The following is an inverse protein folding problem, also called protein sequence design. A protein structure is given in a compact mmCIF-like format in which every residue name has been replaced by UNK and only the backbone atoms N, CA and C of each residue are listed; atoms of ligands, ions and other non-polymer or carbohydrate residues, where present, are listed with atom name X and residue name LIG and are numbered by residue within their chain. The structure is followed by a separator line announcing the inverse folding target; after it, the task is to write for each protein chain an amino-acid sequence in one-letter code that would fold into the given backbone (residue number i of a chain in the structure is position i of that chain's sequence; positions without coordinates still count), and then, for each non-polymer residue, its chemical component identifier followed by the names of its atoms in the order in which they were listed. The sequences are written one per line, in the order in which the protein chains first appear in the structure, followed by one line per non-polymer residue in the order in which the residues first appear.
data_IF_768175123014
#
_entry.id   IF_768175123014
#
_cell.length_a   1.000
_cell.length_b   1.000
_cell.length_c   1.000
_cell.angle_alpha   90.00
_cell.angle_beta   90.00
_cell.angle_gamma   90.00
#
_symmetry.space_group_name_H-M   'P 1'
#
loop_
_entity.id
_entity.type
_entity.pdbx_description
1 polymer ?
#
# COMPACT_ATOMS: atom_id res chain seq x y z
N UNK A 1 14.54 3.75 40.04
CA UNK A 1 15.51 3.49 38.53
C UNK A 1 14.72 3.31 37.95
N UNK A 2 14.37 4.24 36.52
CA UNK A 2 13.77 4.87 35.85
C UNK A 2 13.74 3.89 34.60
N UNK A 3 12.22 3.37 34.24
CA UNK A 3 11.88 2.69 33.40
C UNK A 3 11.20 3.66 32.18
N UNK A 4 11.17 5.18 32.47
CA UNK A 4 10.56 6.18 31.51
C UNK A 4 11.24 6.48 30.06
N UNK A 5 12.83 5.41 29.90
CA UNK A 5 13.42 6.27 29.06
C UNK A 5 14.05 4.93 27.97
N UNK A 6 13.19 4.53 27.37
CA UNK A 6 13.60 3.52 26.10
C UNK A 6 12.29 3.34 25.33
N UNK A 7 11.75 4.24 25.14
CA UNK A 7 10.68 4.18 24.06
C UNK A 7 10.24 5.43 23.15
N UNK A 8 11.23 6.25 23.13
CA UNK A 8 10.89 7.81 22.88
C UNK A 8 11.49 8.09 21.48
N UNK A 9 11.40 6.96 20.24
CA UNK A 9 11.59 7.62 18.89
C UNK A 9 11.20 6.27 18.41
N UNK A 10 9.96 5.95 18.04
CA UNK A 10 9.22 5.50 17.05
C UNK A 10 8.10 5.24 16.91
N UNK A 11 7.26 5.64 17.80
CA UNK A 11 5.50 5.86 17.48
C UNK A 11 5.18 7.26 17.37
N UNK A 12 5.23 7.81 16.30
CA UNK A 12 4.42 8.72 16.09
C UNK A 12 3.74 9.29 14.20
N UNK A 13 2.89 8.23 14.50
CA UNK A 13 1.85 9.02 13.42
C UNK A 13 0.90 8.12 13.44
N UNK A 14 -0.11 7.75 14.40
CA UNK A 14 -1.22 6.83 14.48
C UNK A 14 -2.46 8.19 14.67
N UNK A 15 -2.89 8.56 15.40
CA UNK A 15 -3.38 9.78 15.83
C UNK A 15 -4.06 11.01 15.05
N UNK A 16 -4.40 10.66 13.49
CA UNK A 16 -5.24 12.08 12.97
C UNK A 16 -5.99 12.31 11.73
N UNK A 17 -6.57 10.44 11.63
CA UNK A 17 -7.24 10.20 10.73
C UNK A 17 -8.95 9.91 11.24
N UNK A 18 -8.71 9.55 12.34
CA UNK A 18 -10.07 8.80 13.06
C UNK A 18 -10.57 10.19 13.54
N UNK A 19 -10.02 11.76 13.30
CA UNK A 19 -11.10 12.68 13.67
C UNK A 19 -12.14 13.42 12.61
N UNK A 20 -12.24 12.72 11.94
CA UNK A 20 -13.01 13.05 10.90
C UNK A 20 -14.38 12.31 10.36
N UNK A 21 -15.26 11.21 11.38
CA UNK A 21 -15.87 10.09 11.02
C UNK A 21 -17.59 11.31 11.41
N UNK A 22 -17.37 12.28 12.67
CA UNK A 22 -18.91 13.08 13.02
C UNK A 22 -18.31 14.55 12.28
N UNK A 23 -19.59 14.60 11.49
CA UNK A 23 -19.80 16.10 11.42
C UNK A 23 -20.32 16.36 9.92
N UNK A 24 -21.62 15.91 9.68
CA UNK A 24 -22.41 16.23 7.93
C UNK A 24 -23.93 15.37 8.08
N UNK A 25 -24.63 15.09 8.96
CA UNK A 25 -26.03 14.94 9.47
C UNK A 25 -26.70 16.07 8.91
N UNK A 26 -27.17 17.02 7.48
CA UNK A 26 -28.00 17.38 6.99
C UNK A 26 -27.11 18.40 5.68
N UNK A 27 -27.36 17.83 4.87
CA UNK A 27 -27.22 18.77 3.41
C UNK A 27 -26.41 17.42 1.98
N UNK A 28 -27.88 17.11 1.27
CA UNK A 28 -27.35 17.01 0.34
C UNK A 28 -26.60 15.49 -0.32
N UNK A 29 -27.50 14.38 -0.92
CA UNK A 29 -26.89 13.35 -1.62
C UNK A 29 -25.35 13.60 -2.20
N UNK A 30 -25.39 14.60 -2.88
CA UNK A 30 -24.41 15.24 -3.67
C UNK A 30 -22.68 15.14 -2.87
N UNK A 31 -22.97 15.79 -1.81
CA UNK A 31 -22.18 16.02 -0.60
C UNK A 31 -21.41 14.53 0.06
N UNK A 32 -22.29 13.80 0.34
CA UNK A 32 -22.56 12.37 0.97
C UNK A 32 -21.93 11.61 0.00
N UNK A 33 -21.81 11.58 -1.58
CA UNK A 33 -21.05 11.03 -2.75
C UNK A 33 -19.47 11.52 -2.57
N UNK A 34 -19.73 12.78 -2.91
CA UNK A 34 -18.53 13.35 -3.15
C UNK A 34 -17.74 13.36 -1.66
N UNK A 35 -17.88 13.33 -0.85
CA UNK A 35 -16.99 12.39 0.22
C UNK A 35 -16.85 11.59 0.51
N UNK A 36 -17.63 10.72 0.05
CA UNK A 36 -17.11 9.06 0.13
C UNK A 36 -16.07 8.71 -1.27
N UNK A 37 -16.03 9.74 -2.22
CA UNK A 37 -15.53 9.60 -3.38
C UNK A 37 -13.77 9.95 -2.80
N UNK A 38 -14.04 11.31 -2.07
CA UNK A 38 -12.56 11.89 -1.65
C UNK A 38 -11.86 11.09 -0.32
N UNK A 39 -12.53 10.28 0.41
CA UNK A 39 -12.23 9.38 1.29
C UNK A 39 -11.54 8.21 1.09
N UNK A 40 -12.34 7.46 -0.29
CA UNK A 40 -12.04 6.54 -1.20
C UNK A 40 -10.50 7.07 -2.09
N UNK A 41 -10.40 8.47 -2.44
CA UNK A 41 -9.37 8.48 -3.04
C UNK A 41 -7.93 8.66 -2.06
N UNK A 42 -8.32 9.37 -0.61
CA UNK A 42 -7.09 9.21 0.28
C UNK A 42 -6.98 7.77 0.63
N UNK A 43 -7.73 6.58 1.12
CA UNK A 43 -7.48 5.60 1.50
C UNK A 43 -6.20 5.10 0.04
N UNK A 44 -6.96 5.02 -1.16
CA UNK A 44 -6.16 4.42 -2.54
C UNK A 44 -4.89 5.43 -2.39
N UNK A 45 -4.86 6.03 -2.01
CA UNK A 45 -3.66 7.58 -2.24
C UNK A 45 -2.46 6.86 -1.45
N UNK A 46 -3.04 6.64 0.15
CA UNK A 46 -2.04 5.94 1.22
C UNK A 46 -1.35 4.84 1.09
N UNK A 47 -2.46 3.84 0.68
CA UNK A 47 -1.97 2.65 0.33
C UNK A 47 -0.93 2.51 -1.02
N UNK A 48 -1.25 3.09 -1.78
CA UNK A 48 -0.07 3.35 -2.61
C UNK A 48 1.34 3.93 -2.32
N UNK A 49 1.23 4.77 -1.58
CA UNK A 49 2.46 5.11 -0.89
C UNK A 49 3.10 4.21 -0.15
N UNK A 50 2.37 3.80 0.86
CA UNK A 50 2.71 2.49 1.74
C UNK A 50 3.44 1.69 0.95
N UNK A 51 2.70 1.22 -0.13
CA UNK A 51 2.91 -0.03 -1.09
C UNK A 51 4.63 0.23 -2.07
N UNK A 52 5.23 1.85 -2.24
CA UNK A 52 5.64 2.38 -2.68
C UNK A 52 7.21 2.21 -1.56
N UNK A 53 6.71 2.65 -0.73
CA UNK A 53 8.21 2.51 0.67
C UNK A 53 8.26 1.06 0.80
N UNK A 54 7.45 0.18 0.84
CA UNK A 54 7.88 -1.59 1.09
C UNK A 54 8.20 -1.48 -0.17
N UNK A 55 7.91 -1.50 -1.64
CA UNK A 55 8.47 -2.18 -2.41
C UNK A 55 10.15 -1.90 -2.44
N UNK A 56 10.41 -0.32 -2.47
CA UNK A 56 11.75 0.37 -2.44
C UNK A 56 12.31 -0.75 -1.03
N UNK A 57 12.05 -1.04 0.16
CA UNK A 57 12.48 -1.75 0.92
C UNK A 57 12.91 -2.69 1.08
N UNK A 58 12.21 -3.59 0.43
CA UNK A 58 12.54 -5.22 -0.45
C UNK A 58 13.62 -5.05 -1.28
N UNK A 59 13.37 -3.86 -1.77
CA UNK A 59 14.93 -4.20 -3.02
C UNK A 59 15.98 -3.31 -2.46
N UNK A 60 15.94 -2.53 -1.45
CA UNK A 60 16.96 -2.58 -0.68
C UNK A 60 17.47 -3.60 -0.25
N UNK A 61 17.09 -4.11 0.59
CA UNK A 61 17.01 -5.82 1.50
C UNK A 61 17.64 -6.55 0.72
N UNK A 62 17.08 -6.93 -1.13
CA UNK A 62 17.82 -8.05 -2.13
C UNK A 62 18.94 -7.19 -2.18
N UNK A 63 19.39 -5.49 -2.15
CA UNK A 63 20.82 -5.63 -2.40
C UNK A 63 21.67 -5.52 -1.47
N UNK A 64 21.45 -5.81 0.16
CA UNK A 64 21.81 -5.81 1.01
C UNK A 64 22.19 -4.29 2.24
N UNK A 65 20.95 -3.94 1.40
CA UNK A 65 21.52 -1.96 2.23
C UNK A 65 20.45 -2.23 2.90
N UNK A 66 19.23 -3.27 3.37
CA UNK A 66 18.44 -3.13 4.45
C UNK A 66 18.42 -4.70 4.72
N UNK A 67 18.53 -4.93 6.27
CA UNK A 67 17.63 -6.21 6.71
C UNK A 67 16.74 -6.48 6.45
N UNK A 68 16.25 -7.64 6.08
CA UNK A 68 14.86 -7.75 5.87
C UNK A 68 14.04 -7.62 6.97
N UNK A 69 14.46 -8.02 8.60
CA UNK A 69 13.27 -7.83 9.28
C UNK A 69 13.30 -6.56 9.69
N UNK A 70 14.08 -5.48 9.00
CA UNK A 70 13.63 -4.16 9.75
C UNK A 70 12.62 -3.43 8.49
N UNK A 71 12.22 -4.32 7.85
CA UNK A 71 10.55 -3.54 7.10
C UNK A 71 9.64 -3.52 7.84
N UNK A 72 9.06 -2.75 7.99
CA UNK A 72 7.70 -2.00 8.59
C UNK A 72 6.85 -2.34 8.22
N UNK A 73 6.41 -3.76 7.91
CA UNK A 73 5.32 -4.67 7.89
C UNK A 73 4.16 -4.04 8.90
N UNK A 74 4.28 -3.62 9.99
CA UNK A 74 2.98 -3.18 10.45
C UNK A 74 2.11 -1.88 10.44
N UNK A 75 2.81 -0.95 9.39
CA UNK A 75 2.52 0.60 8.69
C UNK A 75 2.08 -0.07 7.27
N UNK A 76 2.60 -1.13 6.60
CA UNK A 76 1.92 -1.70 5.56
C UNK A 76 0.24 -2.09 5.80
N UNK A 77 0.29 -3.05 7.19
CA UNK A 77 -1.23 -3.81 7.51
C UNK A 77 -1.85 -2.36 8.06
N UNK A 78 -1.44 -1.48 8.62
CA UNK A 78 -2.36 -0.50 8.81
C UNK A 78 -3.30 0.07 7.75
N UNK A 79 -2.70 0.33 6.64
CA UNK A 79 -2.85 1.03 5.18
C UNK A 79 -3.95 0.01 4.72
N UNK A 80 -3.40 -1.32 4.86
CA UNK A 80 -4.44 -2.45 3.74
C UNK A 80 -5.92 -2.10 5.05
N UNK A 81 -5.80 -2.14 6.24
CA UNK A 81 -7.07 -2.14 7.27
C UNK A 81 -7.64 -1.04 6.96
N UNK A 82 -7.00 0.31 6.80
CA UNK A 82 -8.12 1.63 6.63
C UNK A 82 -8.51 1.46 5.50
N UNK A 83 -7.74 1.08 4.29
CA UNK A 83 -8.19 0.77 2.56
C UNK A 83 -9.56 -0.11 3.16
N UNK A 84 -9.75 -1.54 3.76
CA UNK A 84 -10.78 -2.31 4.03
C UNK A 84 -12.15 -1.45 4.33
N UNK A 85 -12.12 -0.18 5.02
CA UNK A 85 -13.13 0.32 5.54
C UNK A 85 -13.88 1.30 4.70
N UNK A 86 -13.21 1.49 3.93
CA UNK A 86 -13.78 2.52 2.55
C UNK A 86 -14.15 1.54 1.16
N UNK A 87 -13.51 0.56 0.72
CA UNK A 87 -13.22 -0.37 -0.46
C UNK A 87 -14.62 -1.01 -0.64
N UNK A 88 -14.22 -0.99 -1.83
CA UNK A 88 -15.52 -1.73 -2.48
C UNK A 88 -14.95 -3.43 -2.60
N UNK A 89 -15.45 -4.31 -2.87
CA UNK A 89 -15.06 -6.04 -2.96
C UNK A 89 -14.02 -6.07 -3.88
N UNK A 90 -14.49 -5.66 -4.93
CA UNK A 90 -13.24 -5.70 -6.09
C UNK A 90 -11.61 -4.90 -5.87
N UNK A 91 -11.86 -3.59 -5.20
CA UNK A 91 -10.63 -3.26 -4.75
C UNK A 91 -9.92 -3.62 -3.29
N UNK A 92 -10.97 -4.19 -2.54
CA UNK A 92 -10.07 -5.23 -1.46
C UNK A 92 -9.43 -6.60 -1.97
N UNK A 93 -10.07 -7.37 -2.63
CA UNK A 93 -9.38 -8.27 -3.48
C UNK A 93 -8.29 -7.76 -4.31
N UNK A 94 -8.28 -6.78 -5.16
CA UNK A 94 -6.75 -6.54 -5.43
C UNK A 94 -5.97 -5.95 -5.25
N UNK A 95 -6.15 -5.48 -3.26
CA UNK A 95 -5.53 -4.98 -2.27
C UNK A 95 -4.07 -6.05 -2.04
N UNK A 96 -5.37 -7.28 -1.57
CA UNK A 96 -4.52 -8.30 -0.98
C UNK A 96 -3.91 -9.22 -2.00
N UNK A 97 -4.10 -9.35 -3.47
CA UNK A 97 -3.36 -9.67 -4.29
C UNK A 97 -2.26 -8.91 -4.53
N UNK A 98 -1.98 -7.74 -4.35
CA UNK A 98 -0.52 -7.57 -3.72
C UNK A 98 0.14 -7.24 -3.02
N UNK A 99 -0.82 -7.25 -1.46
CA UNK A 99 0.16 -7.49 -0.84
C UNK A 99 0.95 -9.13 -0.53
N UNK A 100 0.15 -10.12 -1.41
CA UNK A 100 0.52 -11.11 -1.30
C UNK A 100 1.91 -11.25 -2.22
N UNK A 101 1.50 -10.54 -2.98
CA UNK A 101 3.22 -10.28 -4.25
C UNK A 101 4.23 -9.76 -3.69
N UNK A 102 3.98 -8.68 -2.53
CA UNK A 102 4.86 -8.04 -1.76
C UNK A 102 5.53 -9.34 -0.83
N UNK A 103 4.65 -10.13 -0.26
CA UNK A 103 5.40 -10.98 0.74
C UNK A 103 5.98 -12.34 -0.25
N UNK A 104 5.50 -12.32 -1.44
CA UNK A 104 6.28 -13.74 -2.24
C UNK A 104 7.57 -12.48 -2.30
N UNK A 105 8.02 -11.53 -2.38
CA UNK A 105 9.17 -10.65 -2.48
C UNK A 105 9.89 -10.76 -1.54
N UNK A 106 9.68 -11.05 0.05
CA UNK A 106 10.15 -10.88 0.54
C UNK A 106 10.58 -11.72 1.30
N UNK A 107 10.27 -12.65 0.74
CA UNK A 107 10.59 -14.13 1.67
C UNK A 107 11.00 -14.75 0.24
N UNK A 108 11.40 -14.25 -0.91
CA UNK A 108 12.51 -14.62 -1.75
C UNK A 108 13.89 -13.92 -1.00
N UNK A 109 13.83 -12.69 -0.62
CA UNK A 109 14.82 -12.24 -0.32
C UNK A 109 15.42 -12.64 1.41
N UNK A 110 14.13 -13.17 2.33
CA UNK A 110 14.36 -14.01 3.51
C UNK A 110 15.17 -15.72 3.17
N UNK A 111 15.44 -15.60 1.82
CA UNK A 111 15.74 -17.32 1.28
C UNK A 111 17.59 -16.92 1.03
N UNK A 112 18.06 -15.85 0.67
CA UNK A 112 18.98 -15.33 0.68
C UNK A 112 20.06 -15.70 -0.69
N UNK A 113 18.90 -15.80 -1.53
CA UNK A 113 19.14 -16.39 -3.17
C UNK A 113 19.02 -15.66 -3.73
N UNK A 114 19.96 -15.30 -4.84
CA UNK A 114 20.39 -14.02 -5.96
C UNK A 114 20.15 -14.61 -7.64
N UNK A 115 18.99 -15.46 -7.30
CA UNK A 115 18.47 -16.02 -8.98
C UNK A 115 18.07 -14.50 -9.77
N UNK A 116 18.43 -13.66 -10.67
CA UNK A 116 18.18 -12.73 -11.17
C UNK A 116 16.59 -13.17 -11.91
N UNK A 117 16.60 -13.91 -12.55
CA UNK A 117 15.92 -14.49 -13.18
C UNK A 117 14.21 -14.50 -12.45
N UNK A 118 14.45 -15.08 -11.40
CA UNK A 118 13.45 -15.53 -10.59
C UNK A 118 13.18 -14.24 -9.52
N UNK A 119 13.91 -13.14 -9.63
CA UNK A 119 13.84 -11.70 -9.11
C UNK A 119 12.94 -10.78 -10.03
N UNK A 120 13.61 -11.07 -10.67
CA UNK A 120 13.06 -10.44 -12.31
C UNK A 120 11.44 -10.48 -12.42
N UNK A 121 10.95 -11.63 -12.38
CA UNK A 121 9.77 -12.65 -12.22
C UNK A 121 8.84 -11.87 -11.30
N UNK A 122 9.17 -12.10 -10.12
CA UNK A 122 8.51 -11.75 -8.61
C UNK A 122 8.28 -9.95 -8.83
N UNK A 123 9.71 -9.36 -9.47
CA UNK A 123 9.08 -7.40 -9.88
C UNK A 123 7.87 -7.34 -10.95
N UNK A 124 7.51 -8.55 -11.40
CA UNK A 124 6.94 -8.49 -12.77
C UNK A 124 5.39 -8.75 -12.31
N UNK A 125 5.75 -9.82 -11.36
CA UNK A 125 4.35 -9.95 -10.77
C UNK A 125 3.68 -8.88 -9.53
N UNK A 126 4.44 -8.34 -8.93
CA UNK A 126 4.01 -7.22 -7.62
C UNK A 126 3.65 -6.13 -9.14
N UNK A 127 3.98 -5.85 -9.67
CA UNK A 127 3.93 -4.59 -11.01
C UNK A 127 2.28 -5.16 -11.52
N UNK A 128 2.36 -6.28 -11.84
CA UNK A 128 1.28 -6.78 -12.27
C UNK A 128 -0.32 -6.94 -11.22
N UNK A 129 -0.16 -6.97 -10.33
CA UNK A 129 -0.57 -6.71 -8.87
C UNK A 129 -1.32 -5.12 -8.61
N UNK A 130 0.01 -4.21 -8.56
CA UNK A 130 0.16 -3.17 -8.38
C UNK A 130 -1.11 -2.90 -9.59
N UNK A 131 -0.88 -2.83 -11.11
CA UNK A 131 -2.00 -2.64 -11.85
C UNK A 131 -3.22 -2.60 -11.93
N UNK A 132 -3.68 -4.25 -11.63
CA UNK A 132 -4.76 -4.63 -11.14
C UNK A 132 -5.20 -3.65 -10.10
N UNK A 133 -4.82 -3.20 -8.55
CA UNK A 133 -5.11 -2.51 -7.95
C UNK A 133 -5.64 -1.43 -8.25
N UNK A 134 -4.78 -0.01 -8.87
CA UNK A 134 -4.52 0.65 -9.71
C UNK A 134 -6.29 1.29 -10.64
N UNK A 135 -6.18 -0.12 -11.29
CA UNK A 135 -7.74 0.32 -12.25
C UNK A 135 -8.83 -0.51 -11.55
N UNK A 136 -9.00 -1.41 -10.30
CA UNK A 136 -10.04 -1.58 -9.83
C UNK A 136 -10.46 -0.09 -8.73
N UNK A 137 -9.88 0.58 -8.47
CA UNK A 137 -9.72 1.73 -7.15
C UNK A 137 -10.52 2.87 -8.66
N UNK A 138 -9.41 2.89 -9.90
CA UNK A 138 -10.15 4.35 -10.98
C UNK A 138 -11.64 3.47 -11.45
N UNK A 139 -12.18 2.32 -11.31
CA UNK A 139 -13.34 2.08 -11.64
C UNK A 139 -14.29 2.15 -10.37
N UNK A 140 -13.99 2.03 -9.38
CA UNK A 140 -14.29 2.66 -7.70
C UNK A 140 -15.03 4.13 -7.56
N UNK A 141 -13.89 4.84 -8.11
CA UNK A 141 -14.07 6.30 -8.63
C UNK A 141 -14.95 6.35 -9.58
N UNK A 142 -14.65 5.57 -10.45
CA UNK A 142 -15.59 6.20 -12.09
C UNK A 142 -15.78 4.89 -13.01
N UNK A 143 -16.55 4.96 -13.16
CA UNK A 143 -17.07 3.49 -13.96
C UNK A 143 -16.99 3.15 -15.82
N UNK A 144 -16.52 4.76 -15.95
CA UNK A 144 -16.13 4.60 -17.82
C UNK A 144 -14.32 5.08 -18.01
N UNK A 145 -13.77 4.83 -16.98
CA UNK A 145 -12.34 4.75 -17.20
C UNK A 145 -11.57 3.47 -18.54
N UNK A 146 -10.74 3.32 -19.24
CA UNK A 146 -10.33 2.42 -19.68
C UNK A 146 -9.56 1.98 -18.67
N UNK A 147 -8.76 0.83 -18.43
CA UNK A 147 -8.03 0.29 -17.99
C UNK A 147 -6.64 0.70 -18.56
N UNK A 148 -5.84 1.14 -17.39
CA UNK A 148 -4.20 0.69 -17.46
C UNK A 148 -3.91 -0.34 -18.16
N UNK A 149 -3.00 -0.27 -19.07
CA UNK A 149 -2.14 -2.15 -19.95
C UNK A 149 -0.76 -1.75 -19.05
N UNK A 150 -0.29 -0.65 -18.52
CA UNK A 150 0.95 -0.31 -18.06
C UNK A 150 1.14 0.35 -16.38
N UNK A 151 2.26 -0.22 -15.68
CA UNK A 151 2.32 0.37 -14.89
C UNK A 151 3.26 2.11 -14.76
N UNK A 152 2.45 3.20 -13.98
CA UNK A 152 2.94 4.29 -13.97
C UNK A 152 3.20 4.08 -12.74
N UNK A 153 5.48 4.41 -12.87
CA UNK A 153 6.03 5.25 -11.78
C UNK A 153 6.52 3.29 -11.25
N UNK A 154 8.08 3.51 -10.62
CA UNK A 154 8.62 2.11 -10.14
C UNK A 154 9.93 2.80 -10.07
N UNK A 155 10.71 2.48 -9.40
CA UNK A 155 11.98 2.39 -8.43
C UNK A 155 13.20 2.51 -9.95
N UNK A 156 13.42 4.14 -9.89
CA UNK A 156 14.41 3.93 -11.33
C UNK A 156 15.70 3.40 -10.92
N UNK A 157 15.63 2.73 -9.81
CA UNK A 157 17.29 1.76 -9.38
C UNK A 157 16.74 0.47 -10.16
N UNK A 158 17.35 0.44 -11.24
CA UNK A 158 18.30 -1.01 -12.04
C UNK A 158 19.66 -0.93 -11.41
N UNK A 159 19.38 -2.08 -10.54
CA UNK A 159 20.54 -3.04 -10.61
C UNK A 159 20.89 -3.56 -12.03
#
# INVERSE_FOLDING_TARGET
MDWTLIATTGGGAVSTLLGVVAGGLLGRRSQDRQWLRETKAAAYRELLREYTRIEFDVRRAYLGQLDVRELDWPRWGAAVTELTLVADEPVAAAAHELAEALVGLERYVHTGDRDDEHWRALLHAVAGAQVRFVNAARRSLSRRRRALTARSGGPLITG
#
